data_IF_897793442918
#
_entry.id   IF_897793442918
#
_cell.length_a   1.000
_cell.length_b   1.000
_cell.length_c   1.000
_cell.angle_alpha   90.00
_cell.angle_beta   90.00
_cell.angle_gamma   90.00
#
_symmetry.space_group_name_H-M   'P 1'
#
loop_
_entity.id
_entity.type
_entity.pdbx_description
1 polymer ?
#
# COMPACT_ATOMS: atom_id res chain seq x y z
N UNK A 1 1.08 12.36 -8.09
CA UNK A 1 1.50 11.39 -7.45
C UNK A 1 2.33 10.22 -8.30
N UNK A 2 3.73 10.00 -7.96
CA UNK A 2 4.70 8.89 -8.87
C UNK A 2 4.54 7.60 -7.94
N UNK A 3 4.18 6.62 -8.55
CA UNK A 3 4.39 5.42 -8.18
C UNK A 3 5.80 4.74 -7.95
N UNK A 4 6.51 4.43 -6.60
CA UNK A 4 7.61 4.15 -6.47
C UNK A 4 7.95 2.64 -6.95
N UNK A 5 8.29 2.20 -8.28
CA UNK A 5 8.81 1.15 -8.56
C UNK A 5 10.36 0.59 -8.14
N UNK A 6 9.89 -0.94 -7.42
CA UNK A 6 11.05 -1.43 -7.37
C UNK A 6 12.31 -1.76 -8.43
N UNK A 7 13.35 -1.17 -8.23
CA UNK A 7 14.22 -0.65 -9.40
C UNK A 7 14.47 -2.14 -10.11
N UNK A 8 14.38 -3.27 -9.21
CA UNK A 8 14.40 -4.80 -10.27
C UNK A 8 13.65 -4.54 -11.17
N UNK A 9 12.09 -3.97 -11.47
CA UNK A 9 11.18 -3.67 -12.46
C UNK A 9 11.97 -3.14 -13.54
N UNK A 10 12.09 -1.55 -13.19
CA UNK A 10 13.07 -0.79 -13.59
C UNK A 10 13.94 -1.08 -14.91
N UNK A 11 14.27 -2.33 -14.42
CA UNK A 11 15.53 -2.35 -15.35
C UNK A 11 15.71 -3.51 -17.01
N UNK A 12 14.23 -3.71 -16.84
CA UNK A 12 13.48 -4.72 -17.67
C UNK A 12 12.65 -4.32 -18.77
N UNK A 13 12.69 -2.63 -19.10
CA UNK A 13 12.59 -1.99 -20.29
C UNK A 13 12.63 -0.44 -20.10
N UNK A 14 13.59 0.02 -20.58
CA UNK A 14 13.49 1.86 -20.59
C UNK A 14 12.76 2.12 -20.94
N UNK A 15 11.71 2.54 -19.89
CA UNK A 15 11.01 3.89 -20.01
C UNK A 15 10.42 4.04 -18.91
N UNK A 16 10.04 4.36 -17.62
CA UNK A 16 9.35 3.79 -16.50
C UNK A 16 8.50 5.24 -16.74
N UNK A 17 7.76 5.52 -17.02
CA UNK A 17 6.65 6.61 -16.98
C UNK A 17 5.29 5.73 -17.09
N UNK A 18 4.57 5.44 -15.86
CA UNK A 18 2.79 5.14 -15.45
C UNK A 18 2.02 3.84 -16.04
N UNK A 19 2.61 3.03 -15.48
CA UNK A 19 1.08 1.91 -14.94
C UNK A 19 0.20 2.96 -13.82
N UNK A 20 -0.79 3.40 -15.01
CA UNK A 20 -2.04 4.01 -14.11
C UNK A 20 -2.29 3.17 -13.08
N UNK A 21 -2.13 4.06 -11.96
CA UNK A 21 -2.52 3.08 -10.10
C UNK A 21 -4.20 4.00 -10.75
N UNK A 22 -4.84 2.52 -10.25
CA UNK A 22 -6.94 3.42 -9.41
C UNK A 22 -6.27 4.08 -8.39
N UNK A 23 -7.02 5.18 -8.29
CA UNK A 23 -7.17 5.88 -7.20
C UNK A 23 -8.05 6.37 -6.56
N UNK A 24 -8.51 6.65 -5.20
CA UNK A 24 -9.82 6.50 -4.70
C UNK A 24 -10.65 8.29 -5.29
N UNK A 25 -12.00 8.05 -6.02
CA UNK A 25 -12.53 8.62 -6.48
C UNK A 25 -14.16 8.66 -6.04
N UNK A 26 -14.81 10.03 -5.86
CA UNK A 26 -16.01 10.03 -5.71
C UNK A 26 -16.32 10.93 -7.33
N UNK A 27 -17.49 9.70 -7.56
CA UNK A 27 -18.07 8.97 -8.84
C UNK A 27 -19.34 10.26 -8.27
N UNK A 28 -19.66 10.50 -7.83
CA UNK A 28 -20.99 10.79 -7.80
C UNK A 28 -21.08 12.66 -7.29
N UNK A 29 -21.51 13.12 -8.24
CA UNK A 29 -21.62 14.93 -8.58
C UNK A 29 -22.04 15.52 -6.98
N UNK A 30 -22.92 14.96 -6.58
CA UNK A 30 -23.36 15.47 -5.71
C UNK A 30 -22.58 15.14 -4.43
N UNK A 31 -22.01 14.27 -4.57
CA UNK A 31 -20.74 13.59 -3.22
C UNK A 31 -19.56 14.05 -3.64
N UNK A 32 -19.22 15.05 -4.22
CA UNK A 32 -17.77 15.06 -4.73
C UNK A 32 -16.53 15.18 -3.58
N UNK A 33 -16.47 15.55 -2.33
CA UNK A 33 -15.26 15.65 -1.42
C UNK A 33 -14.98 14.19 -0.84
N UNK A 34 -13.82 13.78 -1.53
CA UNK A 34 -13.03 11.99 -0.86
C UNK A 34 -12.76 12.28 0.91
N UNK A 35 -13.46 12.12 1.33
CA UNK A 35 -13.14 11.78 3.38
C UNK A 35 -11.87 10.97 3.04
N UNK A 36 -12.24 9.97 3.37
CA UNK A 36 -11.33 8.84 3.13
C UNK A 36 -11.77 7.33 2.23
N UNK A 37 -10.20 6.47 2.45
CA UNK A 37 -10.65 5.18 1.44
C UNK A 37 -9.83 3.77 2.67
N UNK A 38 -10.12 2.74 1.98
CA UNK A 38 -9.72 1.46 2.39
C UNK A 38 -9.85 0.34 1.37
N UNK A 39 -8.97 -0.81 1.65
CA UNK A 39 -9.29 -1.81 1.24
C UNK A 39 -10.27 -2.61 1.73
N UNK A 40 -11.34 -2.94 1.09
CA UNK A 40 -12.03 -3.93 0.95
C UNK A 40 -11.78 -5.29 0.48
N UNK A 41 -10.91 -6.09 -0.59
CA UNK A 41 -10.42 -7.07 -0.71
C UNK A 41 -9.06 -6.32 -1.30
N UNK A 42 -8.48 -7.42 -1.35
CA UNK A 42 -6.99 -7.39 -2.37
C UNK A 42 -7.16 -6.53 -4.21
N UNK A 43 -8.67 -6.98 -4.16
CA UNK A 43 -8.69 -5.89 -5.50
C UNK A 43 -9.96 -5.20 -6.03
N UNK A 44 -10.48 -4.47 -4.53
CA UNK A 44 -11.28 -3.52 -4.35
C UNK A 44 -10.86 -2.30 -3.08
N UNK A 45 -11.39 -1.06 -2.92
CA UNK A 45 -11.27 -0.15 -2.50
C UNK A 45 -12.80 0.26 -1.90
N UNK A 46 -13.24 0.31 -0.69
CA UNK A 46 -14.13 1.14 -0.54
C UNK A 46 -13.99 3.03 -0.24
N UNK A 47 -14.39 3.78 -1.05
CA UNK A 47 -14.60 5.30 -0.55
C UNK A 47 -15.32 5.78 -0.04
N UNK A 48 -15.10 6.73 1.04
CA UNK A 48 -16.45 7.48 1.89
C UNK A 48 -16.44 8.86 1.12
N UNK A 49 -17.29 9.48 0.68
CA UNK A 49 -17.59 11.16 0.26
C UNK A 49 -18.73 11.55 0.82
N UNK A 50 -18.27 12.90 0.70
CA UNK A 50 -19.33 13.56 1.26
C UNK A 50 -19.96 14.61 0.44
N UNK A 51 -20.88 15.21 1.11
CA UNK A 51 -21.47 16.46 -0.04
C UNK A 51 -21.29 17.58 0.88
N UNK A 52 -20.69 18.42 -0.15
CA UNK A 52 -19.98 19.86 0.15
C UNK A 52 -20.99 20.54 0.41
N UNK A 53 -22.84 20.55 -0.42
CA UNK A 53 -23.55 21.84 0.07
C UNK A 53 -24.16 21.11 1.70
N UNK A 54 -24.50 19.77 2.07
CA UNK A 54 -25.03 19.49 2.77
C UNK A 54 -23.62 18.34 3.93
N UNK A 55 -23.06 19.56 4.75
CA UNK A 55 -22.37 18.80 5.77
C UNK A 55 -22.64 18.09 6.88
N UNK A 56 -22.24 16.60 6.50
CA UNK A 56 -22.24 15.39 7.34
C UNK A 56 -23.39 14.69 7.24
N UNK A 57 -23.68 14.73 5.63
CA UNK A 57 -23.76 13.54 4.67
C UNK A 57 -22.88 13.13 3.64
N UNK A 58 -22.83 11.73 3.61
CA UNK A 58 -22.15 10.83 3.34
C UNK A 58 -22.51 10.20 2.11
N UNK A 59 -21.80 9.40 1.01
CA UNK A 59 -22.05 8.28 0.65
C UNK A 59 -20.90 7.14 0.32
N UNK A 60 -20.97 5.85 -0.03
CA UNK A 60 -19.94 5.13 0.08
C UNK A 60 -19.76 4.30 -1.59
N UNK A 61 -18.85 4.07 -1.75
CA UNK A 61 -18.48 3.56 -3.58
C UNK A 61 -17.86 2.85 -3.47
N UNK A 62 -17.60 1.53 -3.73
CA UNK A 62 -16.77 0.69 -3.71
C UNK A 62 -16.48 0.73 -5.63
N UNK A 63 -14.46 0.98 -5.41
CA UNK A 63 -14.06 1.12 -6.82
C UNK A 63 -12.67 -0.42 -6.92
N UNK A 64 -13.46 -1.00 -8.09
CA UNK A 64 -12.80 -2.20 -8.70
C UNK A 64 -11.00 -1.91 -9.02
N UNK A 65 -10.02 -2.07 -8.57
CA UNK A 65 -9.05 -2.18 -8.89
C UNK A 65 -8.97 -3.06 -10.06
N UNK A 66 -7.90 -2.31 -11.40
CA UNK A 66 -7.57 -2.63 -12.42
C UNK A 66 -6.79 -4.46 -12.15
N UNK A 67 -7.38 -5.51 -13.46
CA UNK A 67 -6.78 -6.52 -12.90
C UNK A 67 -5.58 -6.96 -12.71
N UNK A 68 -4.17 -6.33 -12.86
CA UNK A 68 -3.02 -6.61 -12.25
C UNK A 68 -2.53 -5.25 -11.24
N UNK A 69 -3.39 -4.79 -10.46
CA UNK A 69 -3.01 -3.83 -9.51
C UNK A 69 -3.87 -4.68 -8.14
N UNK A 70 -3.13 -3.95 -6.91
CA UNK A 70 -3.68 -4.62 -5.76
C UNK A 70 -3.78 -3.15 -4.70
N UNK A 71 -4.91 -3.74 -4.06
CA UNK A 71 -5.52 -2.09 -3.35
C UNK A 71 -4.48 -2.75 -1.62
N UNK A 72 -3.41 -1.34 -1.74
CA UNK A 72 -2.65 -1.12 -0.27
C UNK A 72 -3.54 0.14 0.47
N UNK A 73 -3.24 -0.13 1.61
CA UNK A 73 -3.88 0.81 2.68
C UNK A 73 -2.26 1.59 2.87
N UNK A 74 -2.45 2.77 2.89
CA UNK A 74 -1.67 3.69 3.24
C UNK A 74 -1.86 5.04 4.17
N UNK A 75 -1.21 5.53 4.91
CA UNK A 75 -1.67 6.53 5.36
C UNK A 75 -1.29 8.14 4.96
N UNK A 76 -1.77 9.54 4.02
CA UNK A 76 -1.57 10.30 3.58
C UNK A 76 -1.22 11.88 4.47
N UNK A 77 -1.41 11.06 5.82
CA UNK A 77 -0.97 12.20 7.36
C UNK A 77 -1.02 10.69 8.33
N UNK A 78 -0.64 11.01 9.38
CA UNK A 78 -0.65 10.49 10.63
C UNK A 78 -2.35 9.77 10.67
N UNK A 79 -3.15 10.55 10.62
CA UNK A 79 -4.64 10.93 10.80
C UNK A 79 -5.58 10.41 9.54
N UNK A 80 -4.64 10.25 8.39
CA UNK A 80 -5.54 10.62 6.89
C UNK A 80 -5.48 8.87 6.55
N UNK A 81 -6.20 7.73 6.75
CA UNK A 81 -6.09 6.57 6.37
C UNK A 81 -6.76 6.72 4.62
N UNK A 82 -6.22 6.06 3.74
CA UNK A 82 -6.58 6.53 2.47
C UNK A 82 -5.87 4.48 1.81
N UNK A 83 -6.73 4.51 0.71
CA UNK A 83 -6.30 3.16 0.03
C UNK A 83 -6.54 3.45 -1.74
N UNK A 84 -5.22 2.68 -2.19
CA UNK A 84 -4.80 3.09 -3.49
C UNK A 84 -4.34 1.88 -4.17
N UNK A 85 -4.48 1.47 -5.64
CA UNK A 85 -4.48 0.42 -5.98
C UNK A 85 -2.80 0.41 -6.01
N UNK A 86 -1.97 -0.31 -6.31
CA UNK A 86 -0.71 -0.14 -6.81
C UNK A 86 -0.58 -1.06 -7.92
N UNK A 87 0.32 -0.45 -8.65
CA UNK A 87 0.81 -1.69 -10.14
C UNK A 87 2.03 -2.03 -9.95
N UNK A 88 2.72 -1.47 -8.72
CA UNK A 88 4.12 -2.31 -8.70
C UNK A 88 4.16 -2.68 -7.13
N UNK A 89 4.93 -3.75 -6.57
CA UNK A 89 4.52 -3.91 -5.86
C UNK A 89 5.40 -5.53 -5.36
N UNK A 90 6.00 -5.73 -3.93
CA UNK A 90 6.24 -6.76 -3.44
C UNK A 90 5.23 -7.79 -2.84
N UNK A 91 5.25 -8.92 -3.27
CA UNK A 91 4.23 -9.91 -3.15
C UNK A 91 5.16 -11.34 -2.47
N UNK A 92 4.65 -11.85 -1.01
CA UNK A 92 5.22 -12.65 -0.71
C UNK A 92 4.27 -13.91 0.41
N UNK A 93 4.21 -14.86 0.13
CA UNK A 93 3.73 -16.01 1.09
C UNK A 93 4.48 -16.43 2.46
N UNK A 94 3.38 -16.55 3.26
CA UNK A 94 3.84 -17.75 4.59
C UNK A 94 4.14 -18.82 4.21
N UNK A 95 4.45 -19.37 3.11
CA UNK A 95 4.64 -21.04 2.96
C UNK A 95 5.03 -21.64 4.26
N UNK A 96 3.66 -22.10 4.60
CA UNK A 96 3.99 -22.15 6.66
C UNK A 96 4.72 -22.08 7.44
N UNK A 97 5.84 -21.02 7.18
CA UNK A 97 6.45 -19.99 7.92
C UNK A 97 5.91 -19.46 9.26
N UNK A 98 5.96 -19.61 10.63
CA UNK A 98 5.88 -18.55 11.57
C UNK A 98 6.23 -17.37 10.99
N UNK A 99 7.47 -16.74 10.99
CA UNK A 99 7.58 -15.39 10.10
C UNK A 99 8.01 -15.77 8.79
N UNK A 100 7.17 -14.46 7.61
CA UNK A 100 7.34 -14.45 6.55
C UNK A 100 7.83 -13.01 6.03
N UNK A 101 8.50 -13.09 4.94
CA UNK A 101 9.08 -11.63 4.74
C UNK A 101 9.43 -11.46 3.25
N UNK A 102 8.98 -10.35 2.79
CA UNK A 102 9.42 -9.87 1.75
C UNK A 102 10.94 -9.47 1.46
N UNK A 103 11.01 -10.22 -0.01
CA UNK A 103 12.68 -9.28 -0.13
C UNK A 103 12.91 -8.20 -0.04
N UNK A 104 14.26 -7.81 0.32
CA UNK A 104 14.79 -6.48 0.32
C UNK A 104 14.53 -5.50 -1.01
N UNK A 105 13.72 -4.58 -1.03
CA UNK A 105 13.94 -3.48 -2.54
C UNK A 105 14.19 -2.36 -1.78
N UNK A 106 14.90 -1.71 -3.04
CA UNK A 106 14.93 -0.23 -2.95
C UNK A 106 13.90 0.41 -3.97
N UNK A 107 12.97 1.65 -3.61
CA UNK A 107 12.16 2.15 -4.20
C UNK A 107 12.63 3.56 -4.88
N UNK A 108 11.78 3.75 -5.79
CA UNK A 108 12.17 4.93 -6.46
C UNK A 108 13.79 5.46 -7.40
N UNK A 109 13.78 6.41 -8.16
CA UNK A 109 14.61 6.45 -9.06
C UNK A 109 16.30 7.44 -8.78
N UNK A 110 16.46 6.95 -7.42
CA UNK A 110 17.55 7.48 -7.14
C UNK A 110 17.63 9.56 -6.72
N UNK A 111 16.44 9.69 -6.98
CA UNK A 111 16.05 11.13 -6.62
C UNK A 111 15.93 11.09 -5.14
N UNK A 112 15.67 12.62 -4.11
CA UNK A 112 15.00 12.59 -3.24
C UNK A 112 13.42 12.71 -2.94
N UNK A 113 13.09 12.26 -2.54
CA UNK A 113 11.51 12.27 -2.03
C UNK A 113 10.84 11.37 -0.93
N UNK A 114 9.22 12.35 -1.03
CA UNK A 114 8.86 11.69 0.55
C UNK A 114 7.96 10.56 0.22
N UNK A 115 8.67 9.62 0.48
CA UNK A 115 7.79 7.89 0.50
C UNK A 115 6.26 7.69 1.10
N UNK A 116 5.83 7.24 1.00
CA UNK A 116 4.64 6.39 1.38
C UNK A 116 4.39 4.87 1.06
N UNK A 117 4.77 4.48 2.48
CA UNK A 117 4.92 2.72 1.91
C UNK A 117 3.31 2.23 2.68
N UNK A 118 2.92 1.06 2.16
CA UNK A 118 2.34 0.30 2.96
C UNK A 118 2.38 -1.08 2.88
N UNK A 119 1.58 -1.71 3.47
CA UNK A 119 2.00 -3.37 3.18
C UNK A 119 0.66 -3.64 3.79
N UNK A 120 0.11 -5.00 2.93
CA UNK A 120 -1.19 -5.19 3.60
C UNK A 120 -1.22 -6.95 3.41
N UNK A 121 -1.72 -7.76 3.88
CA UNK A 121 -2.35 -9.15 4.19
C UNK A 121 -3.59 -9.97 3.90
N UNK A 122 -3.70 -10.83 3.21
CA UNK A 122 -4.83 -10.68 2.11
C UNK A 122 -4.91 -12.70 2.36
N UNK A 123 -6.10 -13.25 2.60
CA UNK A 123 -6.43 -14.80 2.23
C UNK A 123 -6.01 -15.18 0.83
N UNK A 124 -6.38 -16.79 0.62
CA UNK A 124 -6.62 -17.31 -0.56
C UNK A 124 -7.36 -16.48 -1.87
N UNK A 125 -8.38 -16.02 -1.46
CA UNK A 125 -10.24 -15.60 -1.51
C UNK A 125 -9.68 -14.08 -1.68
N UNK A 126 -8.71 -13.16 -1.65
CA UNK A 126 -8.55 -11.96 -1.58
C UNK A 126 -9.07 -11.20 -0.42
N UNK A 127 -9.78 -11.61 0.90
CA UNK A 127 -9.83 -10.70 1.89
C UNK A 127 -8.92 -10.59 3.08
N UNK A 128 -9.09 -9.33 3.57
CA UNK A 128 -7.99 -9.26 4.46
C UNK A 128 -7.58 -9.76 5.43
N UNK A 129 -6.95 -10.20 5.94
CA UNK A 129 -6.44 -11.64 6.76
C UNK A 129 -5.72 -11.05 8.21
N UNK A 130 -5.94 -10.69 9.35
CA UNK A 130 -5.14 -10.23 10.50
C UNK A 130 -4.11 -11.07 10.55
N UNK A 131 -2.83 -11.35 10.98
CA UNK A 131 -1.17 -11.63 11.55
C UNK A 131 -1.04 -10.85 12.90
N UNK A 132 -0.47 -11.63 13.61
CA UNK A 132 0.00 -11.72 15.00
C UNK A 132 1.15 -9.93 14.99
N UNK A 133 1.79 -10.01 14.05
CA UNK A 133 2.58 -9.00 14.27
C UNK A 133 3.04 -8.70 12.62
N UNK A 134 3.09 -7.37 12.17
CA UNK A 134 3.37 -7.01 10.90
C UNK A 134 4.09 -5.79 10.79
N UNK A 135 5.34 -5.39 10.50
CA UNK A 135 6.51 -4.77 10.59
C UNK A 135 6.63 -4.56 9.00
N UNK A 136 7.52 -3.25 8.83
CA UNK A 136 8.01 -2.57 7.68
C UNK A 136 9.56 -2.25 8.25
N UNK A 137 10.69 -2.55 7.56
CA UNK A 137 12.35 -1.99 7.67
C UNK A 137 12.44 -1.34 6.79
N UNK A 138 13.84 -1.01 7.03
CA UNK A 138 14.36 -0.34 6.39
C UNK A 138 16.47 -0.21 6.81
N UNK A 139 16.82 -0.76 6.00
CA UNK A 139 18.00 -1.51 6.05
C UNK A 139 18.24 -2.46 7.67
N UNK A 140 17.19 -2.80 7.27
CA UNK A 140 16.79 -4.30 8.87
C UNK A 140 16.12 -3.32 10.00
N UNK A 141 15.93 -2.05 9.93
CA UNK A 141 15.74 -1.28 11.20
C UNK A 141 14.43 -1.03 11.01
N UNK A 142 13.62 -1.62 12.47
CA UNK A 142 11.76 -1.38 12.15
C UNK A 142 11.81 0.16 12.30
N UNK A 143 11.00 0.25 10.84
CA UNK A 143 10.37 1.94 11.00
C UNK A 143 9.06 1.91 11.24
N UNK A 144 7.77 0.63 11.42
CA UNK A 144 6.11 0.88 11.79
C UNK A 144 6.33 -0.46 11.99
N UNK A 145 5.60 -0.94 12.84
CA UNK A 145 5.00 -2.23 13.18
C UNK A 145 3.68 -2.37 13.90
N UNK A 146 2.46 -3.67 13.53
CA UNK A 146 1.46 -3.40 14.37
C UNK A 146 1.22 -4.48 14.55
N UNK A 147 0.02 -4.89 15.47
CA UNK A 147 -0.25 -6.11 16.25
C UNK A 147 -1.33 -6.13 15.89
N UNK A 148 -2.36 -7.43 15.52
CA UNK A 148 -3.25 -8.24 15.18
C UNK A 148 -4.52 -7.09 14.24
N UNK A 149 -3.56 -7.15 13.26
CA UNK A 149 -4.11 -6.09 11.82
C UNK A 149 -3.70 -6.96 10.92
N UNK A 150 -4.30 -6.25 9.62
CA UNK A 150 -4.04 -7.43 8.52
C UNK A 150 -2.91 -6.05 7.68
N UNK A 151 -2.70 -4.83 8.11
CA UNK A 151 -1.74 -3.50 7.61
C UNK A 151 -0.97 -3.02 8.81
N UNK A 152 0.15 -2.48 8.02
CA UNK A 152 1.26 -1.40 8.07
C UNK A 152 1.25 -0.44 7.49
N UNK A 153 1.94 0.72 7.67
CA UNK A 153 1.94 1.94 6.80
C UNK A 153 2.81 2.92 7.42
N UNK A 154 3.45 3.88 6.80
CA UNK A 154 4.45 4.98 7.64
C UNK A 154 4.93 5.71 6.76
N UNK A 155 5.67 6.91 6.57
CA UNK A 155 5.95 7.83 5.69
C UNK A 155 7.07 8.00 5.90
N UNK A 156 8.53 7.95 4.62
CA UNK A 156 9.60 8.07 5.30
C UNK A 156 9.47 9.40 4.09
N UNK A 157 10.40 10.71 4.86
CA UNK A 157 10.75 11.84 4.42
C UNK A 157 11.77 12.28 3.65
N UNK A 158 12.05 12.87 2.78
CA UNK A 158 13.53 12.97 2.18
C UNK A 158 14.31 11.92 1.86
N UNK A 159 13.31 10.68 1.67
CA UNK A 159 14.12 9.48 1.13
C UNK A 159 14.95 9.56 -0.55
N UNK A 160 15.73 9.18 -0.16
CA UNK A 160 17.10 8.47 -1.35
C UNK A 160 17.04 7.08 -1.49
N UNK A 161 17.12 6.18 -2.43
CA UNK A 161 17.00 5.25 -2.66
C UNK A 161 18.99 4.28 -2.74
N UNK A 162 19.52 5.98 -3.13
CA UNK A 162 21.21 5.50 -3.02
C UNK A 162 21.78 5.53 -1.96
N UNK A 163 20.88 6.26 -0.92
CA UNK A 163 21.76 6.26 0.36
C UNK A 163 21.07 5.78 1.90
N UNK A 164 19.71 5.79 1.65
CA UNK A 164 19.08 4.50 2.69
C UNK A 164 18.53 3.67 2.53
N UNK A 165 18.74 2.96 1.42
CA UNK A 165 18.81 1.52 1.12
C UNK A 165 17.61 1.34 0.90
N UNK A 166 16.89 -0.31 1.54
CA UNK A 166 15.97 -0.82 0.55
C UNK A 166 15.00 -1.39 2.21
N UNK A 167 13.31 -1.44 1.68
CA UNK A 167 12.52 -1.82 2.25
C UNK A 167 12.54 -3.16 2.40
N UNK A 168 11.72 -3.81 3.01
CA UNK A 168 11.34 -5.01 3.56
C UNK A 168 10.47 -4.87 4.76
N UNK A 169 9.36 -6.11 4.44
CA UNK A 169 8.19 -6.24 5.60
C UNK A 169 8.16 -7.61 5.76
N UNK A 170 7.62 -7.94 6.67
CA UNK A 170 7.49 -9.11 7.55
C UNK A 170 6.67 -9.04 8.17
N UNK A 171 5.71 -10.67 8.25
CA UNK A 171 5.10 -10.63 9.10
C UNK A 171 4.62 -11.99 10.28
N UNK A 172 3.78 -11.75 10.80
CA UNK A 172 3.47 -13.27 11.91
C UNK A 172 2.73 -13.79 12.24
N UNK A 173 2.45 -14.87 11.53
CA UNK A 173 1.25 -16.11 11.59
C UNK A 173 1.10 -17.12 12.29
N UNK A 174 0.37 -17.48 12.96
CA UNK A 174 0.24 -18.62 14.31
C UNK A 174 -0.61 -19.72 13.19
N UNK A 175 -1.47 -19.35 12.47
CA UNK A 175 -2.36 -19.88 11.79
C UNK A 175 -2.18 -21.21 10.34
N UNK A 176 -3.26 -21.79 10.05
CA UNK A 176 -2.97 -22.88 9.56
C UNK A 176 -3.56 -22.51 7.60
N UNK A 177 -4.21 -21.20 7.90
CA UNK A 177 -4.60 -20.24 6.20
C UNK A 177 -3.50 -19.76 5.28
N UNK A 178 -3.38 -20.34 4.03
CA UNK A 178 -2.27 -19.57 3.50
C UNK A 178 -2.40 -17.88 3.42
N UNK A 179 -1.41 -17.25 3.79
CA UNK A 179 -1.47 -15.25 3.50
C UNK A 179 -0.40 -14.94 2.41
N UNK A 180 -1.15 -14.22 2.17
CA UNK A 180 0.17 -13.45 1.11
C UNK A 180 0.23 -11.78 1.89
N UNK A 181 1.40 -11.39 1.53
CA UNK A 181 1.72 -10.10 1.76
C UNK A 181 1.74 -9.45 0.55
N UNK A 182 1.37 -8.07 0.56
CA UNK A 182 1.99 -7.22 -0.73
C UNK A 182 2.61 -6.27 0.06
N UNK A 183 3.28 -6.12 -1.01
CA UNK A 183 3.98 -4.20 -0.19
C UNK A 183 4.16 -3.39 -1.44
N UNK A 184 4.09 -1.84 -1.27
CA UNK A 184 3.66 -0.86 -2.07
C UNK A 184 4.00 0.12 -1.29
N UNK A 185 4.63 1.74 -2.34
CA UNK A 185 5.20 2.35 -2.45
C UNK A 185 5.14 3.69 -3.14
N UNK A 186 4.59 4.47 -2.60
CA UNK A 186 3.85 5.48 -3.23
C UNK A 186 5.06 7.23 -3.15
N UNK A 187 5.53 7.99 -4.13
CA UNK A 187 6.10 9.04 -4.25
C UNK A 187 5.72 10.25 -3.91
N UNK A 188 5.88 11.17 -4.02
CA UNK A 188 5.46 12.50 -3.92
C UNK A 188 6.60 13.40 -4.24
N UNK A 189 7.41 13.89 -5.32
CA UNK A 189 8.43 14.55 -5.93
C UNK A 189 7.95 15.89 -4.81
N UNK A 190 9.34 16.11 -4.49
CA UNK A 190 9.31 17.81 -3.45
C UNK A 190 9.35 19.02 -4.10
#
# INVERSE_FOLDING_TARGET
>A
MVVGVPLEESTKNGTLISKRTTTPVCKDHNYSELVSAWCATKSSMTVICANKDFPGTFTSDTIQCNGAEICDDYFLTEKDSQAQCASSYLEWDNNNSYVSCSRPSPFGGGQTLDVFVGAATYDVDGNPIQVDQFAIYLNNKEIASTSNKHKVSTILRGYKSTDDGEFDSCFIFSGIARVTGYFAAFGVET
#
